data_IF_583987401871
#
_entry.id   IF_583987401871
#
_cell.length_a   1.000
_cell.length_b   1.000
_cell.length_c   1.000
_cell.angle_alpha   90.00
_cell.angle_beta   90.00
_cell.angle_gamma   90.00
#
_symmetry.space_group_name_H-M   'P 1'
#
loop_
_entity.id
_entity.type
_entity.pdbx_description
1 polymer ?
#
# COMPACT_ATOMS: atom_id res chain seq x y z
N UNK A 1 32.32 -44.72 25.17
CA UNK A 1 31.09 -44.33 25.61
C UNK A 1 30.82 -43.16 25.25
N UNK A 2 29.75 -42.65 24.65
CA UNK A 2 29.89 -41.06 24.47
C UNK A 2 29.48 -40.24 25.55
N UNK A 3 30.20 -39.83 26.09
CA UNK A 3 30.33 -38.46 26.76
C UNK A 3 29.24 -37.76 27.12
N UNK A 4 28.59 -38.04 28.40
CA UNK A 4 27.22 -37.04 28.09
C UNK A 4 27.51 -35.72 27.71
N UNK A 5 28.56 -35.52 28.67
CA UNK A 5 28.98 -33.68 28.97
C UNK A 5 29.45 -32.98 27.45
N UNK A 6 29.79 -33.98 26.50
CA UNK A 6 30.06 -33.93 25.04
C UNK A 6 28.89 -33.48 24.52
N UNK A 7 27.62 -34.12 24.50
CA UNK A 7 26.41 -34.12 23.69
C UNK A 7 25.89 -32.70 24.19
N UNK A 8 26.18 -32.28 25.56
CA UNK A 8 25.17 -31.14 26.06
C UNK A 8 26.08 -30.19 25.57
N UNK A 9 27.00 -30.42 25.92
CA UNK A 9 28.23 -29.11 24.99
C UNK A 9 27.51 -29.03 23.64
N UNK A 10 27.35 -29.68 22.94
CA UNK A 10 27.19 -29.79 21.47
C UNK A 10 25.91 -28.92 21.43
N UNK A 11 24.79 -29.44 22.67
CA UNK A 11 23.52 -28.83 22.22
C UNK A 11 23.73 -27.21 22.69
N UNK A 12 23.98 -27.10 23.83
CA UNK A 12 24.68 -25.67 24.17
C UNK A 12 25.18 -24.73 23.08
N UNK A 13 25.94 -25.26 22.28
CA UNK A 13 26.31 -24.19 21.35
C UNK A 13 25.21 -24.20 20.26
N UNK A 14 24.77 -25.00 19.34
CA UNK A 14 23.34 -25.35 18.56
C UNK A 14 22.27 -24.05 19.32
N UNK A 15 22.15 -24.28 20.57
CA UNK A 15 21.03 -23.37 21.11
C UNK A 15 21.63 -22.10 21.09
N UNK A 16 22.51 -21.78 21.10
CA UNK A 16 23.39 -19.94 21.15
C UNK A 16 23.38 -19.75 19.77
N UNK A 17 23.58 -20.67 18.24
CA UNK A 17 23.68 -20.04 17.13
C UNK A 17 22.15 -20.02 16.70
N UNK A 18 20.74 -20.75 17.54
CA UNK A 18 19.61 -21.14 16.71
C UNK A 18 19.26 -19.28 17.49
N UNK A 19 19.43 -19.17 18.82
CA UNK A 19 19.15 -17.84 18.94
C UNK A 19 19.79 -16.74 18.85
N UNK A 20 20.57 -16.95 18.23
CA UNK A 20 21.37 -15.83 17.63
C UNK A 20 21.06 -15.45 16.09
N UNK A 21 20.48 -16.28 15.60
CA UNK A 21 19.55 -16.29 14.24
C UNK A 21 18.44 -16.21 14.26
N UNK A 22 17.85 -16.14 15.53
CA UNK A 22 16.29 -15.97 15.83
C UNK A 22 16.41 -14.36 15.78
N UNK A 23 17.11 -14.05 16.77
CA UNK A 23 17.29 -12.11 16.93
C UNK A 23 17.89 -11.28 15.18
N UNK A 24 18.60 -12.42 14.76
CA UNK A 24 18.79 -11.44 13.29
C UNK A 24 17.55 -11.40 12.57
N UNK A 25 16.82 -12.93 12.48
CA UNK A 25 16.04 -12.27 11.80
C UNK A 25 14.59 -11.85 12.40
N UNK A 26 14.41 -11.42 13.78
CA UNK A 26 13.87 -10.80 14.44
C UNK A 26 13.51 -9.54 13.93
N UNK A 27 15.00 -8.76 13.77
CA UNK A 27 15.66 -7.61 13.46
C UNK A 27 15.11 -7.49 12.11
N UNK A 28 15.58 -8.21 11.04
CA UNK A 28 15.24 -8.13 9.68
C UNK A 28 14.01 -8.13 9.52
N UNK A 29 13.23 -8.84 10.28
CA UNK A 29 11.75 -8.92 9.82
C UNK A 29 11.05 -7.38 10.14
N UNK A 30 11.59 -6.57 11.24
CA UNK A 30 10.72 -5.37 12.24
C UNK A 30 11.25 -4.37 11.07
N UNK A 31 12.86 -4.33 10.63
CA UNK A 31 12.94 -3.57 9.62
C UNK A 31 12.30 -3.59 7.86
N UNK A 32 11.79 -4.98 8.07
CA UNK A 32 11.20 -4.94 6.34
C UNK A 32 10.11 -4.67 6.64
N UNK A 33 9.22 -4.84 7.55
CA UNK A 33 7.52 -4.05 7.81
C UNK A 33 8.01 -2.99 7.75
N UNK A 34 8.48 -2.18 8.43
CA UNK A 34 9.17 -0.60 8.77
C UNK A 34 9.20 -0.02 7.04
N UNK A 35 10.08 -1.01 6.24
CA UNK A 35 10.17 -0.49 4.56
C UNK A 35 8.88 -0.51 4.07
N UNK A 36 8.53 -1.52 4.24
CA UNK A 36 6.78 -2.06 3.63
C UNK A 36 6.17 -1.01 3.81
N UNK A 37 5.46 -0.33 5.13
CA UNK A 37 4.47 0.20 5.47
C UNK A 37 5.23 1.90 4.79
N UNK A 38 6.65 2.65 4.65
CA UNK A 38 7.13 3.23 4.44
C UNK A 38 6.96 3.34 2.92
N UNK A 39 6.96 2.29 2.02
CA UNK A 39 6.29 2.34 0.65
C UNK A 39 5.19 2.46 0.60
N UNK A 40 4.45 1.63 1.19
CA UNK A 40 2.97 1.82 1.06
C UNK A 40 2.31 3.02 1.49
N UNK A 41 2.40 4.07 1.96
CA UNK A 41 2.35 5.38 1.96
C UNK A 41 3.18 6.06 0.89
N UNK A 42 3.96 5.91 0.55
CA UNK A 42 4.71 6.46 -0.57
C UNK A 42 3.92 6.08 -2.24
N UNK A 43 3.25 4.77 -2.05
CA UNK A 43 2.60 4.29 -3.29
C UNK A 43 1.46 4.77 -3.46
N UNK A 44 0.38 5.30 -2.02
CA UNK A 44 -0.43 6.25 -1.45
C UNK A 44 -0.64 7.67 -2.52
N UNK A 45 0.64 7.90 -1.98
CA UNK A 45 0.75 9.36 -2.19
C UNK A 45 0.86 9.91 -3.75
N UNK A 46 1.55 8.72 -4.47
CA UNK A 46 2.10 8.59 -5.49
C UNK A 46 0.39 8.71 -6.44
N UNK A 47 -0.27 7.49 -5.81
CA UNK A 47 -1.55 7.26 -6.58
C UNK A 47 -2.40 8.20 -6.42
N UNK A 48 -2.65 9.48 -5.58
CA UNK A 48 -3.64 10.63 -5.09
C UNK A 48 -2.79 11.96 -6.42
N UNK A 49 -1.12 12.09 -6.60
CA UNK A 49 -0.78 12.43 -7.02
C UNK A 49 -1.12 12.78 -9.17
N UNK A 50 -0.90 11.29 -9.18
CA UNK A 50 -1.51 10.94 -10.40
C UNK A 50 -2.95 10.90 -10.78
N UNK A 51 -4.03 10.57 -9.53
CA UNK A 51 -5.06 11.01 -9.90
C UNK A 51 -5.34 12.41 -10.25
N UNK A 52 -4.79 13.32 -9.28
CA UNK A 52 -4.82 15.01 -9.57
C UNK A 52 -4.41 15.47 -10.76
N UNK A 53 -3.40 14.78 -11.10
CA UNK A 53 -2.75 15.20 -12.25
C UNK A 53 -3.51 14.87 -13.64
N UNK A 54 -3.89 13.74 -13.61
CA UNK A 54 -5.25 13.13 -14.76
C UNK A 54 -6.82 13.89 -14.87
N UNK A 55 -7.24 14.18 -13.44
CA UNK A 55 -8.48 15.36 -13.24
C UNK A 55 -7.43 17.00 -13.94
N UNK A 56 -6.52 17.22 -13.88
CA UNK A 56 -5.62 18.63 -14.23
C UNK A 56 -6.01 18.32 -16.07
N UNK A 57 -5.74 17.08 -16.30
CA UNK A 57 -5.68 16.62 -17.57
C UNK A 57 -6.62 16.39 -18.70
N UNK A 58 -7.96 16.46 -17.50
CA UNK A 58 -9.29 16.20 -18.27
C UNK A 58 -9.58 17.57 -18.04
N UNK A 59 -9.87 18.42 -16.97
CA UNK A 59 -9.87 20.02 -17.61
C UNK A 59 -9.75 20.51 -18.45
N UNK A 60 -7.98 20.31 -19.04
CA UNK A 60 -7.40 21.08 -19.85
C UNK A 60 -7.57 20.37 -21.73
N UNK A 61 -7.92 19.12 -21.11
CA UNK A 61 -9.11 18.77 -22.56
C UNK A 61 -10.04 19.09 -22.80
N UNK A 62 -11.09 19.40 -22.22
CA UNK A 62 -12.21 19.62 -22.57
C UNK A 62 -12.22 21.33 -22.69
N UNK A 63 -11.59 21.90 -21.96
CA UNK A 63 -10.83 23.37 -22.34
C UNK A 63 -10.17 23.49 -24.33
N UNK A 64 -9.86 22.40 -24.62
CA UNK A 64 -8.93 22.83 -25.55
C UNK A 64 -9.64 22.19 -26.64
N UNK A 65 -10.62 21.33 -26.60
CA UNK A 65 -11.80 21.08 -27.45
C UNK A 65 -12.65 21.64 -27.02
N UNK A 66 -13.42 22.40 -28.01
CA UNK A 66 -14.64 23.57 -27.77
C UNK A 66 -15.86 22.64 -27.84
N UNK A 67 -16.59 22.58 -26.90
CA UNK A 67 -18.00 21.27 -26.96
C UNK A 67 -18.45 20.77 -27.96
N UNK A 68 -17.99 19.40 -27.88
CA UNK A 68 -18.49 18.70 -29.04
C UNK A 68 -19.44 18.35 -28.04
N UNK A 69 -20.54 17.76 -28.58
CA UNK A 69 -21.90 17.39 -28.55
C UNK A 69 -21.54 16.07 -27.17
N UNK A 70 -20.53 15.02 -27.92
CA UNK A 70 -20.17 13.89 -27.60
C UNK A 70 -19.51 13.89 -26.41
N UNK A 71 -18.45 15.18 -26.16
CA UNK A 71 -17.86 15.27 -24.88
C UNK A 71 -18.62 15.29 -23.32
N UNK A 72 -19.80 16.33 -23.56
CA UNK A 72 -20.41 16.80 -22.84
C UNK A 72 -21.29 14.85 -22.22
N UNK A 73 -21.95 14.43 -23.24
CA UNK A 73 -22.72 13.02 -22.76
C UNK A 73 -22.00 12.57 -21.85
N UNK A 74 -20.07 12.52 -21.87
CA UNK A 74 -19.61 11.43 -21.36
C UNK A 74 -18.92 12.45 -20.01
N UNK A 75 -18.84 13.87 -20.09
CA UNK A 75 -18.98 14.45 -18.74
C UNK A 75 -20.20 14.25 -17.89
N UNK A 76 -21.52 14.16 -18.37
CA UNK A 76 -22.35 13.76 -17.42
C UNK A 76 -22.78 12.58 -16.79
N UNK A 77 -22.05 11.22 -17.57
CA UNK A 77 -22.07 10.42 -17.10
C UNK A 77 -21.48 10.16 -15.69
N UNK A 78 -19.80 10.78 -15.93
CA UNK A 78 -18.92 10.76 -15.20
C UNK A 78 -18.92 11.57 -13.99
N UNK A 79 -19.84 12.70 -14.05
CA UNK A 79 -20.35 13.62 -12.61
C UNK A 79 -21.49 12.22 -12.19
N UNK A 80 -22.26 11.51 -13.06
CA UNK A 80 -23.38 10.69 -11.87
C UNK A 80 -22.62 9.59 -11.38
N UNK A 81 -21.63 8.90 -11.96
CA UNK A 81 -20.97 7.95 -11.13
C UNK A 81 -20.50 8.92 -9.84
N UNK A 82 -19.17 9.95 -9.96
CA UNK A 82 -18.92 10.39 -8.45
C UNK A 82 -20.30 10.86 -8.16
N UNK A 83 -21.54 11.02 -8.49
CA UNK A 83 -22.74 11.75 -7.21
C UNK A 83 -22.80 9.97 -6.65
N UNK A 84 -22.89 8.98 -7.65
CA UNK A 84 -23.54 7.76 -6.70
C UNK A 84 -22.50 7.07 -5.98
N UNK A 85 -20.92 7.72 -5.98
CA UNK A 85 -20.01 7.69 -4.88
C UNK A 85 -19.67 8.37 -3.55
N UNK A 86 -20.24 9.24 -4.06
CA UNK A 86 -21.21 10.96 -2.68
C UNK A 86 -21.81 9.85 -1.98
N UNK A 87 -23.24 9.23 -2.63
CA UNK A 87 -23.91 9.18 -1.97
C UNK A 87 -23.79 7.79 -1.46
N UNK A 88 -23.33 7.13 -1.88
CA UNK A 88 -22.44 5.37 -0.96
C UNK A 88 -22.00 6.42 0.11
N UNK A 89 -20.83 6.76 0.18
CA UNK A 89 -20.27 7.57 1.33
C UNK A 89 -20.62 8.10 2.44
N UNK A 90 -22.05 8.98 1.74
CA UNK A 90 -22.83 9.64 2.58
C UNK A 90 -24.37 8.67 3.33
N UNK A 91 -23.83 7.50 3.10
CA UNK A 91 -24.86 6.30 3.23
C UNK A 91 -24.27 5.28 4.47
N UNK A 92 -22.85 5.46 4.34
CA UNK A 92 -22.11 4.63 5.28
C UNK A 92 -21.44 6.22 6.16
N UNK A 93 -21.50 7.12 6.42
CA UNK A 93 -21.37 8.05 7.19
C UNK A 93 -22.53 8.44 8.45
N UNK A 94 -23.56 7.95 7.82
CA UNK A 94 -25.19 8.26 8.31
C UNK A 94 -26.10 6.91 8.82
N UNK A 95 -24.99 5.60 8.87
CA UNK A 95 -25.48 4.41 9.73
C UNK A 95 -24.17 4.09 10.67
#
# INVERSE_FOLDING_TARGET
MIDINSQLQLLQVKLQQLLKNYQQLQKENGQLKKELIKKLAEVSSLKETTQNIQQQIDVLKLSKSGFDTTEKVILEKRIDIYLKEIDKCLALLNA
#
